data_IF_451875861899
#
_entry.id   IF_451875861899
#
_cell.length_a   1.000
_cell.length_b   1.000
_cell.length_c   1.000
_cell.angle_alpha   90.00
_cell.angle_beta   90.00
_cell.angle_gamma   90.00
#
_symmetry.space_group_name_H-M   'P 1'
#
loop_
_entity.id
_entity.type
_entity.pdbx_description
1 polymer ?
#
# COMPACT_ATOMS: atom_id res chain seq x y z
N UNK A 1 2.29 22.81 5.32
CA UNK A 1 2.35 21.34 6.38
C UNK A 1 1.93 22.18 7.53
N UNK A 2 1.02 21.41 8.32
CA UNK A 2 0.60 22.31 9.42
C UNK A 2 1.83 21.78 10.52
N UNK A 3 1.99 22.33 11.66
CA UNK A 3 2.98 22.28 13.06
C UNK A 3 2.55 20.66 13.50
N UNK A 4 1.72 20.44 13.61
CA UNK A 4 1.32 18.64 13.88
C UNK A 4 2.08 17.63 12.77
N UNK A 5 1.93 18.28 11.46
CA UNK A 5 2.66 16.81 10.85
C UNK A 5 3.85 17.37 10.83
N UNK A 6 4.74 17.93 10.86
CA UNK A 6 6.24 18.53 10.96
C UNK A 6 6.67 17.65 12.11
N UNK A 7 5.74 17.65 13.48
CA UNK A 7 5.59 17.07 14.68
C UNK A 7 5.77 15.33 14.35
N UNK A 8 4.96 15.53 13.87
CA UNK A 8 5.25 13.80 13.73
C UNK A 8 6.31 13.11 12.55
N UNK A 9 6.67 14.06 11.70
CA UNK A 9 8.12 13.86 10.89
C UNK A 9 8.64 13.29 12.12
N UNK A 10 9.25 14.30 12.72
CA UNK A 10 10.08 14.87 13.75
C UNK A 10 10.51 13.71 14.68
N UNK A 11 9.11 13.61 15.15
CA UNK A 11 9.31 12.19 16.35
C UNK A 11 9.59 10.95 15.74
N UNK A 12 8.70 10.79 14.19
CA UNK A 12 9.52 9.41 13.44
C UNK A 12 10.89 9.08 13.27
N UNK A 13 11.60 10.66 12.41
CA UNK A 13 12.59 10.27 12.40
C UNK A 13 13.79 10.34 13.49
N UNK A 14 13.28 10.41 14.81
CA UNK A 14 13.88 10.18 15.99
C UNK A 14 14.20 9.18 16.30
N UNK A 15 12.80 8.27 16.52
CA UNK A 15 12.28 6.71 16.12
C UNK A 15 13.33 6.07 15.27
N UNK A 16 13.48 6.76 14.15
CA UNK A 16 14.59 5.82 13.49
C UNK A 16 15.92 5.80 13.30
N UNK A 17 16.29 7.42 14.07
CA UNK A 17 17.47 7.44 14.52
C UNK A 17 18.43 6.56 15.46
N UNK A 18 16.99 6.40 16.55
CA UNK A 18 17.54 6.10 17.88
C UNK A 18 17.85 3.79 17.30
N UNK A 19 16.33 3.64 16.36
CA UNK A 19 16.70 2.79 16.01
C UNK A 19 18.09 2.03 15.08
N UNK A 20 18.76 2.89 14.02
CA UNK A 20 19.45 2.86 13.46
C UNK A 20 20.76 2.72 14.42
N UNK A 21 21.21 3.98 15.14
CA UNK A 21 21.87 3.71 16.70
C UNK A 21 22.11 2.45 16.92
N UNK A 22 20.78 1.86 17.32
CA UNK A 22 20.79 0.34 18.17
C UNK A 22 21.34 -0.83 17.41
N UNK A 23 20.82 -0.67 15.90
CA UNK A 23 21.19 -1.64 14.67
C UNK A 23 22.45 -1.43 14.55
N UNK A 24 23.34 -0.38 14.76
CA UNK A 24 24.75 0.18 14.34
C UNK A 24 25.67 -0.60 15.43
N UNK A 25 25.31 -0.21 16.83
CA UNK A 25 26.00 -0.67 18.04
C UNK A 25 25.92 -2.55 18.30
N UNK A 26 24.76 -2.67 18.00
CA UNK A 26 24.44 -4.68 18.02
C UNK A 26 25.53 -4.62 16.60
N UNK A 27 25.44 -4.74 15.61
CA UNK A 27 26.63 -4.90 14.28
C UNK A 27 27.99 -4.55 15.19
N UNK A 28 28.52 -3.55 15.03
CA UNK A 28 29.39 -3.70 15.97
C UNK A 28 30.05 -4.17 17.43
N UNK A 29 28.83 -4.73 18.06
CA UNK A 29 29.39 -5.95 19.58
C UNK A 29 29.19 -7.17 18.52
N UNK A 30 28.46 -7.36 18.10
CA UNK A 30 28.25 -9.01 17.17
C UNK A 30 29.87 -9.60 16.84
N UNK A 31 30.87 -9.04 16.76
CA UNK A 31 32.25 -9.66 15.87
C UNK A 31 32.37 -10.26 15.38
N UNK A 32 31.63 -9.76 14.03
CA UNK A 32 31.22 -10.99 12.96
C UNK A 32 29.71 -10.99 12.14
N UNK A 33 29.58 -11.83 11.27
CA UNK A 33 28.36 -11.89 10.41
C UNK A 33 27.48 -12.66 11.12
N UNK A 34 25.95 -11.88 11.04
CA UNK A 34 25.27 -12.23 11.64
C UNK A 34 23.42 -11.62 10.83
N UNK A 35 22.91 -12.88 10.32
CA UNK A 35 21.78 -12.60 9.82
C UNK A 35 20.41 -11.56 10.13
N UNK A 36 20.67 -11.93 11.41
CA UNK A 36 19.62 -11.24 12.06
C UNK A 36 19.43 -9.36 12.42
N UNK A 37 20.92 -9.14 12.40
CA UNK A 37 20.97 -7.57 12.77
C UNK A 37 21.17 -7.23 10.82
N UNK A 38 21.98 -7.89 10.42
CA UNK A 38 22.05 -7.55 8.80
C UNK A 38 20.42 -7.18 8.19
N UNK A 39 19.49 -8.43 8.74
CA UNK A 39 18.24 -7.93 8.52
C UNK A 39 17.15 -6.88 8.64
N UNK A 40 17.35 -6.44 9.99
CA UNK A 40 17.13 -5.58 11.52
C UNK A 40 17.35 -4.18 10.32
N UNK A 41 18.91 -4.19 9.98
CA UNK A 41 19.61 -3.20 9.81
C UNK A 41 19.16 -2.86 7.93
N UNK A 42 19.12 -4.03 7.27
CA UNK A 42 18.10 -3.42 6.32
C UNK A 42 16.31 -3.14 6.08
N UNK A 43 15.62 -3.85 7.36
CA UNK A 43 14.19 -2.83 7.07
C UNK A 43 14.69 -1.45 7.66
N UNK A 44 15.52 -1.50 9.03
CA UNK A 44 15.91 0.25 9.25
C UNK A 44 15.94 1.52 8.05
N UNK A 45 16.35 0.65 7.19
CA UNK A 45 17.17 1.68 5.54
C UNK A 45 16.11 1.79 4.80
N UNK A 46 15.13 0.28 4.83
CA UNK A 46 13.93 0.37 3.68
C UNK A 46 12.74 1.74 4.57
N UNK A 47 12.71 1.81 5.77
CA UNK A 47 11.84 2.79 6.40
C UNK A 47 12.61 4.19 6.14
N UNK A 48 13.70 4.66 6.33
CA UNK A 48 14.52 5.60 6.11
C UNK A 48 13.73 5.96 4.63
N UNK A 49 14.35 4.87 3.43
CA UNK A 49 13.28 5.53 1.95
C UNK A 49 11.54 5.41 1.98
N UNK A 50 10.90 5.09 2.66
CA UNK A 50 9.49 5.22 2.93
C UNK A 50 8.83 6.49 3.00
N UNK A 51 10.01 6.80 4.62
CA UNK A 51 9.27 8.51 5.23
C UNK A 51 10.53 9.45 4.45
N UNK A 52 11.11 9.27 3.30
CA UNK A 52 11.67 10.25 2.59
C UNK A 52 10.64 10.74 1.49
N UNK A 53 10.23 9.17 0.93
CA UNK A 53 9.11 9.02 -0.40
C UNK A 53 8.30 10.03 0.30
N UNK A 54 7.52 9.37 1.16
CA UNK A 54 6.31 9.78 2.00
C UNK A 54 6.32 11.29 1.92
N UNK A 55 7.21 11.63 2.71
CA UNK A 55 7.63 13.23 3.18
C UNK A 55 7.71 13.97 2.01
N UNK A 56 8.72 13.86 1.42
CA UNK A 56 8.29 14.53 -0.41
C UNK A 56 7.23 14.75 -1.20
N UNK A 57 6.05 13.66 -0.93
CA UNK A 57 4.76 13.83 -1.43
C UNK A 57 4.23 14.59 -0.57
N UNK A 58 4.23 14.65 0.48
CA UNK A 58 3.25 15.49 1.59
C UNK A 58 4.03 17.03 1.32
N UNK A 59 5.36 17.18 0.95
CA UNK A 59 5.79 18.30 0.66
C UNK A 59 5.58 19.27 -0.34
N UNK A 60 5.23 18.34 -1.61
CA UNK A 60 4.50 18.36 -3.35
C UNK A 60 3.34 18.97 -3.09
N UNK A 61 2.37 18.46 -1.91
CA UNK A 61 0.74 18.67 -1.53
C UNK A 61 0.07 17.37 -2.14
N UNK A 62 -1.14 17.71 -2.06
CA UNK A 62 -2.60 16.16 -1.86
C UNK A 62 -2.37 15.33 -2.76
N UNK A 63 -2.10 16.39 -4.83
CA UNK A 63 -2.03 15.44 -5.80
C UNK A 63 -1.36 14.46 -5.46
N UNK A 64 0.14 15.04 -4.92
CA UNK A 64 1.72 14.12 -5.05
C UNK A 64 0.98 12.80 -4.26
N UNK A 65 0.45 13.06 -3.16
CA UNK A 65 0.21 12.22 -2.05
C UNK A 65 -0.80 11.01 -2.73
N UNK A 66 -2.06 11.42 -3.88
CA UNK A 66 -3.07 10.96 -4.06
C UNK A 66 -2.17 9.61 -5.30
N UNK A 67 -1.58 10.75 -5.71
CA UNK A 67 -0.95 10.11 -7.54
C UNK A 67 0.33 8.64 -6.35
N UNK A 68 0.95 9.29 -5.64
CA UNK A 68 1.60 8.03 -4.84
C UNK A 68 1.28 6.93 -4.03
N UNK A 69 -0.11 6.92 -3.75
CA UNK A 69 -0.66 6.04 -3.43
C UNK A 69 -1.06 5.47 -4.12
N UNK A 70 -2.17 5.81 -5.38
CA UNK A 70 -2.44 5.19 -6.64
C UNK A 70 -1.47 4.29 -7.27
N UNK A 71 -0.25 4.87 -7.27
CA UNK A 71 0.48 4.02 -7.85
C UNK A 71 1.09 2.55 -6.58
N UNK A 72 0.99 2.94 -5.68
CA UNK A 72 1.63 2.10 -4.38
C UNK A 72 0.02 0.66 -4.48
N UNK A 73 -0.77 1.67 -4.54
CA UNK A 73 -1.95 0.31 -4.52
C UNK A 73 -2.17 -0.63 -6.29
N UNK A 74 -1.92 0.26 -7.17
CA UNK A 74 -1.58 -0.14 -8.50
C UNK A 74 -0.56 -1.09 -8.47
N UNK A 75 0.61 -1.13 -7.71
CA UNK A 75 1.86 -2.55 -7.83
C UNK A 75 1.43 -3.42 -6.47
N UNK A 76 0.96 -2.77 -5.53
CA UNK A 76 0.73 -4.09 -4.52
C UNK A 76 -0.91 -4.92 -5.27
N UNK A 77 -1.84 -4.55 -5.78
CA UNK A 77 -3.04 -5.17 -6.67
C UNK A 77 -1.95 -5.93 -7.41
N UNK A 78 -1.14 -5.32 -8.27
CA UNK A 78 -0.80 -6.44 -9.67
C UNK A 78 0.02 -7.32 -8.94
N UNK A 79 0.79 -6.72 -7.89
CA UNK A 79 1.75 -8.15 -7.31
C UNK A 79 0.81 -9.20 -6.56
N UNK A 80 -0.09 -8.83 -5.95
CA UNK A 80 -1.71 -9.69 -5.73
C UNK A 80 -2.00 -10.53 -6.57
N UNK A 81 -2.30 -9.98 -7.48
CA UNK A 81 -3.16 -10.74 -9.05
C UNK A 81 -1.97 -11.63 -9.21
N UNK A 82 -0.82 -11.58 -9.24
CA UNK A 82 0.34 -12.80 -9.78
C UNK A 82 0.66 -13.92 -8.79
N UNK A 83 0.53 -13.13 -7.59
CA UNK A 83 0.78 -14.64 -6.45
C UNK A 83 -0.81 -15.32 -6.23
N UNK A 84 -1.51 -14.66 -6.68
CA UNK A 84 -3.08 -15.71 -5.70
C UNK A 84 -3.38 -16.51 -6.97
N UNK A 85 -4.19 -17.84 -6.92
CA UNK A 85 -4.32 -18.94 -8.28
C UNK A 85 -5.18 -18.89 -8.04
N UNK A 86 -5.17 -17.36 -9.71
CA UNK A 86 -6.40 -17.18 -9.74
C UNK A 86 -7.68 -18.23 -10.83
N UNK A 87 -8.99 -18.56 -10.20
CA UNK A 87 -9.53 -19.35 -11.11
C UNK A 87 -10.34 -18.44 -12.24
N UNK A 88 -10.89 -19.30 -13.13
CA UNK A 88 -10.81 -18.37 -14.56
C UNK A 88 -12.13 -17.43 -14.36
N UNK A 89 -13.18 -18.23 -13.40
CA UNK A 89 -14.47 -17.61 -12.98
C UNK A 89 -14.30 -16.19 -12.14
N UNK A 90 -13.30 -15.85 -11.52
CA UNK A 90 -12.96 -14.65 -11.29
C UNK A 90 -11.83 -13.46 -11.47
N UNK A 91 -11.47 -14.11 -12.82
CA UNK A 91 -11.07 -13.01 -13.84
C UNK A 91 -12.03 -12.02 -14.28
N UNK A 92 -12.79 -11.95 -14.55
CA UNK A 92 -13.75 -10.31 -14.98
C UNK A 92 -14.28 -9.68 -13.79
N UNK A 93 -14.04 -9.95 -12.29
CA UNK A 93 -14.06 -9.28 -10.84
C UNK A 93 -13.01 -8.97 -10.56
N UNK A 94 -11.50 -9.55 -11.08
CA UNK A 94 -10.41 -9.02 -10.62
C UNK A 94 -9.99 -7.44 -11.58
N UNK A 95 -10.04 -8.22 -13.24
CA UNK A 95 -10.65 -6.96 -14.02
C UNK A 95 -11.23 -5.71 -13.53
N UNK A 96 -11.94 -5.88 -12.90
CA UNK A 96 -13.01 -4.83 -12.82
C UNK A 96 -12.37 -4.58 -11.63
N UNK A 97 -12.11 -4.56 -10.88
CA UNK A 97 -11.29 -4.30 -9.52
C UNK A 97 -10.40 -3.22 -10.01
N UNK A 98 -9.22 -4.27 -10.80
CA UNK A 98 -8.14 -3.24 -11.36
C UNK A 98 -8.47 -2.25 -11.88
N UNK A 99 -9.05 -2.14 -13.27
CA UNK A 99 -9.40 -0.98 -14.17
C UNK A 99 -10.48 -0.19 -13.90
N UNK A 100 -11.48 -0.67 -13.17
CA UNK A 100 -12.07 0.44 -12.66
C UNK A 100 -12.72 0.84 -11.43
N UNK A 101 -12.45 -0.28 -10.12
CA UNK A 101 -12.51 0.26 -8.68
C UNK A 101 -11.41 1.36 -8.60
N UNK A 102 -10.30 0.61 -8.47
CA UNK A 102 -9.02 1.19 -8.70
C UNK A 102 -8.97 2.86 -8.88
N UNK A 103 -8.97 2.91 -10.21
CA UNK A 103 -9.17 4.76 -10.53
C UNK A 103 -9.74 5.18 -10.20
N UNK A 104 -11.57 4.76 -10.68
CA UNK A 104 -12.40 5.77 -9.63
C UNK A 104 -12.26 6.27 -8.05
N UNK A 105 -11.55 4.82 -7.27
CA UNK A 105 -11.54 5.32 -6.46
C UNK A 105 -10.67 6.62 -6.17
N UNK A 106 -9.15 6.58 -6.85
CA UNK A 106 -8.55 7.77 -6.78
C UNK A 106 -9.38 9.18 -7.21
N UNK A 107 -9.98 9.05 -8.21
CA UNK A 107 -10.78 10.66 -8.58
C UNK A 107 -11.99 10.44 -7.64
N UNK A 108 -12.10 10.16 -7.04
CA UNK A 108 -13.65 10.30 -5.67
C UNK A 108 -12.86 10.83 -4.69
N UNK A 109 -11.21 10.63 -4.65
CA UNK A 109 -10.51 11.16 -3.62
C UNK A 109 -10.15 12.69 -4.29
N UNK A 110 -9.60 12.79 -5.55
CA UNK A 110 -9.31 13.91 -5.98
C UNK A 110 -10.55 14.96 -5.91
N UNK A 111 -11.59 14.53 -5.96
CA UNK A 111 -12.95 15.73 -6.19
C UNK A 111 -13.62 15.93 -5.08
N UNK A 112 -12.55 15.30 -3.48
CA UNK A 112 -12.81 15.46 -1.89
C UNK A 112 -14.66 14.70 -1.94
N UNK A 113 -15.18 13.89 -2.34
CA UNK A 113 -16.27 13.34 -2.41
C UNK A 113 -16.62 12.54 -1.00
N UNK A 114 -16.33 12.97 0.25
CA UNK A 114 -16.09 12.19 1.46
C UNK A 114 -17.08 10.94 1.40
N UNK A 115 -18.26 11.20 1.23
CA UNK A 115 -19.26 10.43 1.44
C UNK A 115 -19.46 9.22 0.34
N UNK A 116 -19.19 9.29 -0.73
CA UNK A 116 -18.95 8.48 -1.48
C UNK A 116 -17.38 7.39 -1.49
N UNK A 117 -16.48 7.74 -1.02
CA UNK A 117 -15.11 7.25 -1.71
C UNK A 117 -15.00 6.33 -0.53
N UNK A 118 -15.72 6.87 0.31
CA UNK A 118 -15.51 6.37 2.15
C UNK A 118 -16.80 4.73 2.09
N UNK A 119 -17.42 4.63 1.17
CA UNK A 119 -18.13 3.90 1.09
C UNK A 119 -18.28 2.98 -0.37
N UNK A 120 -17.29 3.60 -1.13
CA UNK A 120 -17.32 3.01 -2.34
C UNK A 120 -16.41 1.45 -2.27
N UNK A 121 -15.25 1.36 -2.05
CA UNK A 121 -15.03 0.18 -1.49
C UNK A 121 -15.51 -1.11 -0.32
N UNK A 122 -16.38 -0.70 0.49
CA UNK A 122 -17.36 -1.57 1.40
C UNK A 122 -18.41 -2.19 0.95
N UNK A 123 -18.78 -1.32 0.16
CA UNK A 123 -20.01 -1.29 0.32
C UNK A 123 -20.56 -1.72 -0.88
N UNK A 124 -20.19 -0.89 -2.43
CA UNK A 124 -20.33 -0.94 -3.76
C UNK A 124 -19.12 -2.11 -4.29
N UNK A 125 -17.85 -1.58 -4.45
CA UNK A 125 -17.43 -2.86 -4.68
C UNK A 125 -17.46 -4.22 -4.36
N UNK A 126 -17.06 -4.72 -2.99
CA UNK A 126 -17.67 -5.74 -2.41
C UNK A 126 -19.17 -6.87 -2.48
N UNK A 127 -20.01 -5.20 -3.17
CA UNK A 127 -21.12 -5.95 -3.67
C UNK A 127 -21.48 -6.51 -4.95
N UNK A 128 -20.31 -5.90 -5.62
CA UNK A 128 -20.37 -5.45 -7.60
C UNK A 128 -19.34 -6.80 -7.71
N UNK A 129 -18.63 -7.55 -6.87
CA UNK A 129 -17.28 -8.31 -7.47
C UNK A 129 -17.60 -9.78 -7.03
N UNK A 130 -18.79 -10.60 -6.23
CA UNK A 130 -19.00 -11.38 -5.97
C UNK A 130 -20.84 -11.35 -7.45
N UNK A 131 -21.09 -10.54 -7.98
CA UNK A 131 -22.05 -10.71 -9.02
C UNK A 131 -21.33 -10.31 -10.20
N UNK A 132 -20.24 -10.08 -10.22
CA UNK A 132 -19.18 -10.26 -11.62
C UNK A 132 -18.42 -11.64 -11.68
N UNK A 133 -17.84 -12.04 -10.46
CA UNK A 133 -17.61 -13.36 -9.94
C UNK A 133 -18.94 -14.59 -10.79
N UNK A 134 -19.85 -14.21 -10.14
CA UNK A 134 -21.12 -15.37 -10.87
C UNK A 134 -21.59 -14.98 -12.37
N UNK A 135 -21.43 -14.21 -13.28
CA UNK A 135 -21.46 -13.83 -14.47
C UNK A 135 -20.49 -14.48 -15.03
N UNK A 136 -19.10 -14.49 -14.64
CA UNK A 136 -17.80 -14.80 -14.90
C UNK A 136 -18.16 -16.39 -15.07
N UNK A 137 -18.84 -17.08 -14.34
CA UNK A 137 -19.16 -18.72 -14.96
C UNK A 137 -18.38 -19.74 -15.02
N UNK A 138 -18.31 -20.67 -13.63
CA UNK A 138 -18.02 -21.94 -14.13
C UNK A 138 -18.78 -22.67 -13.63
N UNK A 139 -19.96 -23.47 -14.81
CA UNK A 139 -20.50 -24.33 -14.77
C UNK A 139 -20.06 -25.60 -15.24
N UNK A 140 -18.61 -25.88 -15.06
CA UNK A 140 -18.35 -26.89 -15.38
C UNK A 140 -17.72 -27.60 -13.65
N UNK A 141 -18.25 -28.60 -13.77
CA UNK A 141 -17.57 -29.09 -12.09
C UNK A 141 -19.16 -28.94 -10.80
N UNK A 142 -20.38 -28.82 -10.91
CA UNK A 142 -21.15 -28.71 -9.87
C UNK A 142 -22.05 -30.30 -9.79
N UNK A 143 -20.53 -31.42 -9.75
CA UNK A 143 -20.56 -32.62 -9.25
C UNK A 143 -19.41 -32.65 -8.53
#
# INVERSE_FOLDING_TARGET
>A
MDNQTQLLFMGIGMVLLLASLIGYVLKRRAGGPNSVIDNLNARINAWWVMVLVIGFAFWLGQGAVILLFYAVSFYALREFLTLTPTRRSDYPALVAAFYLALPLQYVLIAINWYGLFSIFIPVYVFLLLPILASLGGDSKHFL
#
